data_IF_121855878830
#
_entry.id   IF_121855878830
#
_cell.length_a   1.000
_cell.length_b   1.000
_cell.length_c   1.000
_cell.angle_alpha   90.00
_cell.angle_beta   90.00
_cell.angle_gamma   90.00
#
_symmetry.space_group_name_H-M   'P 1'
#
loop_
_entity.id
_entity.type
_entity.pdbx_description
1 polymer ?
#
# COMPACT_ATOMS: atom_id res chain seq x y z
N UNK A 1 29.40 6.44 -23.56
CA UNK A 1 29.41 5.37 -24.30
C UNK A 1 29.08 5.42 -25.66
N UNK A 2 29.11 5.52 -26.72
CA UNK A 2 27.84 5.98 -27.93
C UNK A 2 27.52 4.58 -28.61
N UNK A 3 25.93 4.32 -29.02
CA UNK A 3 25.43 3.38 -29.74
C UNK A 3 26.09 3.10 -31.07
N UNK A 4 26.54 1.85 -31.45
CA UNK A 4 26.37 1.31 -32.15
C UNK A 4 25.47 0.69 -33.42
N UNK A 5 25.27 0.69 -34.93
CA UNK A 5 24.12 -0.05 -35.55
C UNK A 5 24.33 -0.98 -36.39
N UNK A 6 23.95 -2.07 -36.78
CA UNK A 6 23.56 -3.34 -38.10
C UNK A 6 24.50 -3.24 -39.05
N UNK A 7 24.70 -4.66 -39.19
CA UNK A 7 25.41 -5.22 -40.31
C UNK A 7 23.94 -5.92 -41.50
N UNK A 8 23.73 -5.12 -42.42
CA UNK A 8 23.21 -6.36 -43.56
C UNK A 8 23.93 -7.13 -44.50
N UNK A 9 23.72 -7.81 -45.31
CA UNK A 9 24.37 -9.21 -46.03
C UNK A 9 25.05 -9.97 -47.02
N UNK A 10 25.22 -10.53 -47.28
CA UNK A 10 24.82 -11.30 -48.54
C UNK A 10 24.49 -13.02 -48.42
N UNK A 11 23.53 -13.16 -49.88
CA UNK A 11 23.64 -13.11 -51.19
C UNK A 11 23.10 -14.62 -51.66
N UNK A 12 22.06 -14.26 -52.79
CA UNK A 12 21.48 -15.23 -53.05
C UNK A 12 21.97 -15.84 -54.19
N UNK A 13 22.06 -17.72 -54.45
CA UNK A 13 22.28 -18.11 -55.52
C UNK A 13 21.54 -19.87 -55.22
N UNK A 14 20.90 -20.49 -56.16
CA UNK A 14 20.85 -20.87 -57.25
C UNK A 14 19.89 -21.30 -57.65
N UNK A 15 19.45 -21.44 -59.04
CA UNK A 15 18.40 -22.06 -59.52
C UNK A 15 18.78 -23.65 -60.07
N UNK A 16 17.49 -24.51 -59.14
CA UNK A 16 17.71 -25.74 -59.64
C UNK A 16 16.45 -26.63 -61.11
N UNK A 17 16.78 -27.19 -62.15
CA UNK A 17 15.82 -27.45 -63.09
C UNK A 17 14.88 -28.06 -62.33
N UNK A 18 13.93 -28.20 -63.09
CA UNK A 18 12.43 -29.01 -62.83
C UNK A 18 12.51 -30.26 -63.27
N UNK A 19 11.84 -30.85 -63.03
CA UNK A 19 11.36 -32.49 -64.11
C UNK A 19 9.87 -32.34 -63.44
N UNK A 20 9.18 -32.80 -64.93
CA UNK A 20 7.78 -33.00 -64.15
C UNK A 20 7.04 -34.27 -64.01
N UNK A 21 7.58 -35.56 -64.09
CA UNK A 21 6.94 -36.50 -64.26
C UNK A 21 7.28 -37.51 -62.48
N UNK A 22 7.94 -36.64 -62.22
CA UNK A 22 7.83 -37.38 -59.98
C UNK A 22 7.09 -36.42 -59.20
N UNK A 23 6.02 -35.58 -59.83
CA UNK A 23 5.30 -34.93 -58.69
C UNK A 23 3.92 -35.50 -59.15
N UNK A 24 3.51 -36.35 -60.04
CA UNK A 24 1.80 -36.75 -60.08
C UNK A 24 2.03 -37.52 -59.25
N UNK A 25 2.17 -38.90 -58.76
CA UNK A 25 1.67 -39.57 -57.84
C UNK A 25 1.40 -39.32 -56.17
N UNK A 26 2.12 -38.06 -55.77
CA UNK A 26 2.23 -37.66 -54.94
C UNK A 26 0.89 -37.00 -54.49
N UNK A 27 0.63 -35.72 -55.53
CA UNK A 27 -0.98 -35.56 -55.61
C UNK A 27 -2.35 -36.44 -55.37
N UNK A 28 -1.67 -37.37 -56.04
CA UNK A 28 -2.88 -38.77 -55.76
C UNK A 28 -3.56 -39.45 -55.12
N UNK A 29 -2.75 -39.03 -53.89
CA UNK A 29 -2.80 -39.40 -52.68
C UNK A 29 -2.69 -38.69 -51.66
N UNK A 30 -2.96 -36.91 -51.96
CA UNK A 30 -3.32 -35.97 -51.12
C UNK A 30 -4.57 -35.68 -51.39
N UNK A 31 -5.20 -35.81 -52.79
CA UNK A 31 -6.82 -36.08 -53.20
C UNK A 31 -7.60 -36.97 -52.49
N UNK A 32 -7.39 -38.22 -52.44
CA UNK A 32 -7.91 -38.83 -52.06
C UNK A 32 -8.06 -39.24 -49.82
N UNK A 33 -6.91 -38.46 -49.42
CA UNK A 33 -7.05 -38.31 -48.02
C UNK A 33 -8.20 -36.68 -47.68
N UNK A 34 -8.10 -35.93 -48.87
CA UNK A 34 -8.67 -34.80 -48.56
C UNK A 34 -10.41 -35.00 -48.80
N UNK A 35 -10.48 -35.88 -48.98
CA UNK A 35 -11.78 -36.16 -49.83
C UNK A 35 -12.29 -37.20 -48.35
N UNK A 36 -12.08 -37.70 -48.29
CA UNK A 36 -12.27 -38.63 -46.98
C UNK A 36 -12.36 -37.92 -45.69
N UNK A 37 -11.74 -36.73 -45.38
CA UNK A 37 -11.97 -35.33 -44.55
C UNK A 37 -13.44 -34.80 -44.48
N UNK A 38 -13.72 -34.26 -46.51
CA UNK A 38 -14.55 -33.71 -46.34
C UNK A 38 -16.04 -34.69 -46.08
N UNK A 39 -16.15 -35.60 -46.31
CA UNK A 39 -16.94 -36.75 -46.24
C UNK A 39 -17.19 -36.26 -44.71
N UNK A 40 -16.46 -36.45 -43.94
CA UNK A 40 -16.85 -36.83 -42.06
C UNK A 40 -17.24 -35.07 -41.66
N UNK A 41 -16.92 -33.90 -42.40
CA UNK A 41 -17.54 -32.79 -42.21
C UNK A 41 -18.84 -31.98 -42.65
N UNK A 42 -19.52 -33.39 -43.28
CA UNK A 42 -20.50 -33.14 -43.68
C UNK A 42 -22.16 -33.85 -43.08
N UNK A 43 -21.69 -34.12 -42.00
CA UNK A 43 -22.32 -34.69 -40.48
C UNK A 43 -24.12 -33.64 -40.29
N UNK A 44 -24.88 -33.49 -40.33
CA UNK A 44 -25.53 -32.38 -39.64
C UNK A 44 -25.43 -32.94 -38.50
N UNK A 45 -25.57 -33.68 -38.10
CA UNK A 45 -26.07 -34.12 -36.80
C UNK A 45 -24.75 -34.05 -35.86
N UNK A 46 -23.57 -34.29 -36.01
CA UNK A 46 -22.13 -34.31 -35.61
C UNK A 46 -21.87 -32.34 -35.52
N UNK A 47 -22.16 -31.45 -36.28
CA UNK A 47 -22.38 -30.29 -36.78
C UNK A 47 -23.03 -29.69 -35.84
N UNK A 48 -24.48 -30.53 -34.97
CA UNK A 48 -25.41 -29.89 -33.91
C UNK A 48 -24.95 -30.45 -32.86
N UNK A 49 -24.13 -31.33 -33.08
CA UNK A 49 -23.94 -31.77 -31.26
C UNK A 49 -22.75 -30.79 -31.03
N UNK A 50 -21.21 -30.99 -31.75
CA UNK A 50 -20.09 -29.72 -31.52
C UNK A 50 -20.96 -28.03 -31.38
N UNK A 51 -21.73 -27.75 -31.31
CA UNK A 51 -22.39 -26.63 -31.68
C UNK A 51 -23.01 -26.48 -30.43
N UNK A 52 -23.83 -27.82 -29.83
CA UNK A 52 -24.28 -27.80 -28.32
C UNK A 52 -23.10 -27.73 -27.19
N UNK A 53 -22.17 -28.90 -27.26
CA UNK A 53 -20.80 -28.86 -26.46
C UNK A 53 -20.34 -27.56 -26.35
N UNK A 54 -20.03 -26.39 -27.46
CA UNK A 54 -19.37 -25.16 -27.42
C UNK A 54 -20.42 -24.14 -26.49
N UNK A 55 -21.40 -24.17 -26.53
CA UNK A 55 -22.84 -23.67 -26.05
C UNK A 55 -22.68 -23.90 -24.30
N UNK A 56 -22.46 -24.84 -24.18
CA UNK A 56 -22.67 -25.20 -23.01
C UNK A 56 -21.35 -25.55 -21.94
N UNK A 57 -20.35 -25.56 -22.94
CA UNK A 57 -19.01 -25.42 -22.12
C UNK A 57 -18.59 -24.31 -21.99
N UNK A 58 -19.21 -23.13 -23.01
CA UNK A 58 -18.91 -21.35 -22.37
C UNK A 58 -20.09 -21.47 -21.77
N UNK A 59 -21.32 -21.49 -21.38
CA UNK A 59 -22.38 -21.41 -19.86
C UNK A 59 -21.88 -22.16 -18.80
N UNK A 60 -21.03 -23.15 -18.40
CA UNK A 60 -20.85 -23.73 -17.75
C UNK A 60 -19.46 -22.81 -16.95
N UNK A 61 -18.79 -22.22 -17.34
CA UNK A 61 -17.54 -21.26 -17.16
C UNK A 61 -17.31 -20.34 -16.97
N UNK A 62 -18.54 -19.47 -16.63
CA UNK A 62 -19.09 -18.09 -17.11
C UNK A 62 -19.30 -17.64 -15.48
N UNK A 63 -19.58 -18.30 -14.59
CA UNK A 63 -20.07 -17.90 -13.06
C UNK A 63 -18.72 -17.34 -11.86
N UNK A 64 -17.73 -17.95 -12.76
CA UNK A 64 -16.48 -17.64 -11.64
C UNK A 64 -15.46 -16.42 -12.43
N UNK A 65 -15.70 -16.07 -12.82
CA UNK A 65 -14.57 -14.30 -12.80
C UNK A 65 -15.81 -13.22 -12.68
N UNK A 66 -16.41 -13.16 -11.36
CA UNK A 66 -17.03 -12.11 -10.78
C UNK A 66 -16.52 -12.39 -9.04
N UNK A 67 -15.59 -12.31 -8.77
CA UNK A 67 -15.24 -12.29 -7.39
C UNK A 67 -15.89 -10.70 -7.11
N UNK A 68 -16.29 -10.09 -6.20
CA UNK A 68 -16.29 -9.01 -5.71
C UNK A 68 -15.04 -8.15 -5.37
N UNK A 69 -14.51 -7.26 -6.80
CA UNK A 69 -13.66 -6.56 -6.22
C UNK A 69 -14.15 -6.10 -5.04
N UNK A 70 -13.69 -6.25 -3.37
CA UNK A 70 -13.74 -5.46 -2.54
C UNK A 70 -13.21 -4.18 -2.99
N UNK A 71 -13.63 -3.05 -3.36
CA UNK A 71 -13.59 -1.62 -3.22
C UNK A 71 -13.20 -1.64 -2.22
N UNK A 72 -11.56 -0.88 -1.86
CA UNK A 72 -10.98 -0.59 -0.71
C UNK A 72 -11.64 1.17 -0.78
N UNK A 73 -12.84 1.39 0.46
CA UNK A 73 -13.27 2.07 0.49
C UNK A 73 -12.57 3.00 1.26
N UNK A 74 -12.13 4.18 1.17
CA UNK A 74 -11.33 5.19 1.58
C UNK A 74 -12.39 5.53 3.16
N UNK A 75 -12.12 4.83 4.39
CA UNK A 75 -12.88 4.83 5.71
C UNK A 75 -13.37 6.38 5.59
N UNK A 76 -14.54 6.39 5.76
CA UNK A 76 -15.05 7.85 6.33
C UNK A 76 -13.90 8.91 7.51
N UNK A 77 -14.01 9.67 6.52
CA UNK A 77 -13.32 10.83 7.69
C UNK A 77 -13.13 10.69 9.32
N UNK A 78 -14.26 10.29 9.54
CA UNK A 78 -14.63 10.12 10.81
C UNK A 78 -14.85 9.36 11.59
N UNK A 79 -14.07 8.05 10.79
CA UNK A 79 -14.38 6.85 11.07
C UNK A 79 -12.91 6.61 12.20
N UNK A 80 -12.90 6.26 13.25
CA UNK A 80 -11.97 5.75 14.29
C UNK A 80 -10.34 5.60 13.97
N UNK A 81 -10.69 4.42 13.02
CA UNK A 81 -9.37 4.18 12.50
C UNK A 81 -8.93 5.56 11.63
N UNK A 82 -9.38 6.38 11.07
CA UNK A 82 -9.00 7.84 10.14
C UNK A 82 -8.52 8.61 11.36
N UNK A 83 -9.10 8.77 12.35
CA UNK A 83 -8.75 9.59 13.36
C UNK A 83 -7.39 9.11 14.31
N UNK A 84 -7.35 7.75 14.61
CA UNK A 84 -6.13 7.37 15.07
C UNK A 84 -5.02 7.56 14.05
N UNK A 85 -5.23 7.36 12.93
CA UNK A 85 -4.31 7.51 11.76
C UNK A 85 -3.61 9.21 11.45
N UNK A 86 -5.04 10.07 11.50
CA UNK A 86 -4.43 11.36 11.71
C UNK A 86 -3.89 11.96 13.04
N UNK A 87 -4.12 11.36 14.30
CA UNK A 87 -3.26 11.48 15.21
C UNK A 87 -1.91 11.57 15.13
N UNK A 88 -1.35 9.53 14.73
CA UNK A 88 -0.56 9.37 14.41
C UNK A 88 0.69 10.42 13.58
N UNK A 89 0.10 10.69 12.54
CA UNK A 89 0.45 11.62 11.69
C UNK A 89 1.03 13.20 12.07
N UNK A 90 0.23 13.57 12.99
CA UNK A 90 0.67 14.69 14.04
C UNK A 90 1.54 14.58 14.84
N UNK A 91 1.26 13.33 15.51
CA UNK A 91 2.48 13.26 16.87
C UNK A 91 4.03 12.76 16.03
N UNK A 92 4.40 12.37 14.70
CA UNK A 92 5.25 11.77 14.26
C UNK A 92 6.03 13.18 13.56
N UNK A 93 4.93 13.81 12.86
CA UNK A 93 5.50 14.53 11.92
C UNK A 93 5.07 16.16 11.99
N UNK A 94 4.00 16.58 12.65
CA UNK A 94 3.56 18.13 12.70
C UNK A 94 3.95 18.44 14.32
N UNK A 95 3.66 17.40 14.94
CA UNK A 95 4.04 18.28 16.43
C UNK A 95 5.24 17.44 16.85
N UNK A 96 5.77 16.81 16.25
CA UNK A 96 7.61 15.72 16.45
C UNK A 96 7.26 15.53 17.84
N UNK A 97 5.99 15.29 18.47
CA UNK A 97 6.46 14.53 20.19
C UNK A 97 7.49 13.72 20.44
N UNK A 98 7.92 12.59 19.03
CA UNK A 98 8.97 11.46 19.63
C UNK A 98 10.06 12.41 19.98
N UNK A 99 10.50 13.55 19.01
CA UNK A 99 11.77 14.48 19.58
C UNK A 99 11.97 14.65 21.25
N UNK A 100 11.05 14.81 22.17
CA UNK A 100 11.08 14.51 23.44
C UNK A 100 10.79 13.68 24.03
N UNK A 101 9.56 12.68 23.61
CA UNK A 101 8.96 11.83 24.46
C UNK A 101 9.33 10.31 23.92
N UNK A 102 10.50 10.18 23.14
CA UNK A 102 11.12 9.25 22.64
C UNK A 102 12.19 9.00 23.32
N UNK A 103 13.11 7.95 23.61
CA UNK A 103 14.40 7.98 24.18
C UNK A 103 15.26 7.80 22.82
N UNK A 104 16.55 8.46 23.12
CA UNK A 104 17.26 8.56 22.14
C UNK A 104 18.99 7.57 22.26
N UNK A 105 19.64 6.95 21.45
CA UNK A 105 20.74 5.91 21.71
C UNK A 105 22.14 6.93 21.65
N UNK A 106 23.14 6.82 22.26
CA UNK A 106 24.43 7.29 22.33
C UNK A 106 24.95 8.31 20.96
N UNK A 107 24.54 7.98 19.60
CA UNK A 107 24.57 8.42 18.38
C UNK A 107 23.13 9.67 18.45
N UNK A 108 22.44 10.04 19.70
CA UNK A 108 21.35 10.71 19.66
C UNK A 108 20.41 10.45 18.14
N UNK A 109 19.87 9.04 17.58
CA UNK A 109 18.86 8.59 17.04
C UNK A 109 17.95 7.89 18.22
N UNK A 110 16.42 8.26 17.86
CA UNK A 110 15.23 7.48 18.30
C UNK A 110 16.15 6.28 18.86
N UNK A 111 15.26 5.80 19.52
CA UNK A 111 15.43 4.12 19.90
C UNK A 111 13.28 3.40 19.63
N UNK A 112 13.71 3.33 17.91
CA UNK A 112 12.41 3.09 17.77
C UNK A 112 11.63 1.83 18.67
N UNK A 113 11.70 0.77 19.13
CA UNK A 113 11.62 0.03 20.06
C UNK A 113 10.93 0.81 21.23
N UNK A 114 11.19 1.82 22.04
CA UNK A 114 10.61 2.84 23.18
C UNK A 114 10.15 3.62 22.22
N UNK A 115 9.42 4.20 21.76
CA UNK A 115 8.72 4.90 20.61
C UNK A 115 7.84 5.65 21.82
N UNK A 116 7.29 7.00 22.37
CA UNK A 116 6.49 7.92 23.10
C UNK A 116 6.72 6.99 24.38
N UNK A 117 7.78 6.87 25.20
CA UNK A 117 7.83 6.06 26.48
C UNK A 117 8.59 7.03 27.09
N UNK A 118 8.71 8.37 27.11
CA UNK A 118 9.22 9.80 27.90
C UNK A 118 11.13 9.36 27.77
N UNK A 119 11.37 10.42 28.03
CA UNK A 119 13.15 9.86 28.32
C UNK A 119 13.68 11.35 28.56
N UNK A 120 14.64 11.54 28.89
CA UNK A 120 15.50 12.19 29.62
C UNK A 120 16.13 13.31 28.70
N UNK A 121 16.12 14.40 29.02
CA UNK A 121 16.55 15.61 27.43
C UNK A 121 17.40 16.05 27.89
N UNK A 122 18.24 15.78 27.24
CA UNK A 122 20.02 16.16 27.16
C UNK A 122 20.12 17.48 26.58
N UNK A 123 19.25 18.64 27.05
CA UNK A 123 19.87 19.88 26.81
C UNK A 123 19.47 20.75 28.04
N UNK A 124 20.13 21.89 28.50
CA UNK A 124 19.89 22.83 29.33
C UNK A 124 19.60 24.58 28.95
N UNK A 125 18.51 25.15 29.40
CA UNK A 125 18.65 26.46 28.65
C UNK A 125 19.64 26.69 29.60
N UNK A 126 20.21 28.52 28.42
CA UNK A 126 21.39 28.84 29.21
C UNK A 126 21.38 29.73 29.84
N UNK A 127 19.96 30.14 30.19
CA UNK A 127 19.42 31.07 31.00
C UNK A 127 18.49 30.22 32.42
N UNK A 128 18.74 30.86 33.63
CA UNK A 128 17.22 30.13 34.57
C UNK A 128 16.37 30.01 34.03
N UNK A 129 15.18 29.19 33.67
CA UNK A 129 13.96 28.79 32.94
C UNK A 129 13.08 28.08 34.47
N UNK A 130 12.28 29.23 35.11
CA UNK A 130 11.27 28.82 36.20
C UNK A 130 10.57 27.43 35.77
N UNK A 131 10.55 26.15 36.39
CA UNK A 131 9.56 25.28 36.46
C UNK A 131 10.57 24.11 35.03
N UNK A 132 11.64 24.38 34.11
CA UNK A 132 11.64 23.57 33.37
C UNK A 132 11.84 22.11 34.16
N UNK A 133 12.29 21.13 32.90
CA UNK A 133 11.97 19.54 33.61
C UNK A 133 13.31 18.94 32.51
N UNK A 134 14.50 18.29 32.93
CA UNK A 134 14.88 18.00 32.47
C UNK A 134 14.51 16.49 31.65
N UNK A 135 13.51 15.91 32.03
CA UNK A 135 12.21 14.80 31.67
C UNK A 135 11.25 14.78 31.41
N UNK A 136 11.05 14.49 29.81
CA UNK A 136 9.62 14.06 29.57
C UNK A 136 8.31 12.98 29.79
N UNK A 137 7.48 13.14 30.13
CA UNK A 137 6.63 11.46 30.76
C UNK A 137 6.35 10.69 29.52
N UNK A 138 5.90 9.58 29.88
CA UNK A 138 5.30 8.74 29.09
C UNK A 138 4.10 9.17 28.08
N UNK A 139 4.10 8.80 26.89
CA UNK A 139 2.51 9.35 26.28
C UNK A 139 1.97 8.16 25.49
N UNK A 140 2.49 7.23 25.59
CA UNK A 140 1.78 5.75 25.34
C UNK A 140 0.94 5.00 26.00
N UNK A 141 -0.16 4.82 25.78
CA UNK A 141 -1.67 5.17 26.68
C UNK A 141 -1.51 5.91 27.68
N UNK A 142 -1.64 7.34 26.94
CA UNK A 142 -1.61 8.65 27.89
C UNK A 142 -0.96 8.63 28.82
N UNK A 143 -0.67 10.13 28.97
CA UNK A 143 -0.19 10.42 30.02
C UNK A 143 -0.88 10.18 31.78
N UNK A 144 0.11 9.47 32.82
CA UNK A 144 -0.56 9.29 34.40
C UNK A 144 -1.86 10.06 34.49
N UNK A 145 -2.94 9.78 34.86
CA UNK A 145 -3.75 10.67 35.31
C UNK A 145 -4.24 11.39 34.17
N UNK A 146 -4.33 11.26 33.31
CA UNK A 146 -5.40 12.17 32.00
C UNK A 146 -6.17 11.11 31.23
N UNK A 147 -7.16 11.47 31.32
CA UNK A 147 -8.21 10.80 30.42
C UNK A 147 -7.81 11.49 28.55
N UNK A 148 -8.33 10.87 27.96
CA UNK A 148 -8.65 11.72 26.40
C UNK A 148 -8.57 12.85 26.07
N UNK A 149 -10.00 13.58 26.85
CA UNK A 149 -10.93 14.37 26.86
C UNK A 149 -10.05 15.63 27.60
N UNK A 150 -9.28 15.52 28.85
CA UNK A 150 -8.41 15.86 29.43
C UNK A 150 -7.46 16.16 28.53
N UNK A 151 -6.53 15.04 27.95
CA UNK A 151 -5.23 15.62 27.05
C UNK A 151 -5.39 16.68 26.12
N UNK A 152 -6.78 16.04 25.33
CA UNK A 152 -7.17 17.28 23.91
C UNK A 152 -7.27 18.09 24.71
N UNK A 153 -8.20 18.52 25.57
CA UNK A 153 -8.31 19.60 26.23
C UNK A 153 -6.54 20.38 26.51
N UNK A 154 -6.06 19.88 27.04
CA UNK A 154 -4.71 20.44 26.97
C UNK A 154 -4.07 20.52 25.76
N UNK A 155 -3.69 20.44 25.02
CA UNK A 155 -3.26 20.03 23.58
C UNK A 155 -3.46 21.59 22.11
N UNK A 156 -5.27 21.68 23.28
CA UNK A 156 -6.20 23.00 21.93
C UNK A 156 -5.71 24.36 23.32
N UNK A 157 -5.31 24.23 24.72
CA UNK A 157 -5.26 25.02 25.54
C UNK A 157 -4.25 25.66 25.85
N UNK A 158 -3.11 24.61 25.92
CA UNK A 158 -1.49 24.76 26.90
C UNK A 158 -1.60 24.04 28.37
N UNK A 159 -2.86 24.16 29.04
CA UNK A 159 -3.02 23.92 30.59
C UNK A 159 -3.51 22.96 30.99
N UNK A 160 -2.92 22.09 31.90
CA UNK A 160 -3.25 21.17 32.69
C UNK A 160 -4.38 21.08 33.26
N UNK A 161 -5.21 19.67 33.66
CA UNK A 161 -6.55 19.80 34.11
C UNK A 161 -6.71 20.67 35.15
N UNK A 162 -5.50 20.73 36.00
CA UNK A 162 -5.21 21.25 37.93
C UNK A 162 -5.13 23.24 37.19
N UNK A 163 -5.46 23.28 35.70
CA UNK A 163 -4.92 24.99 35.24
C UNK A 163 -3.37 25.68 35.12
N UNK A 164 -2.85 24.78 35.26
CA UNK A 164 -1.01 24.94 35.23
C UNK A 164 -1.01 24.99 33.98
N UNK A 165 -0.09 25.91 33.55
CA UNK A 165 0.63 25.65 31.85
C UNK A 165 1.40 24.58 31.77
N UNK A 166 1.53 23.95 30.78
CA UNK A 166 2.82 23.24 29.92
C UNK A 166 4.45 23.80 30.81
N UNK A 167 4.65 22.79 31.19
CA UNK A 167 5.58 23.16 32.18
C UNK A 167 7.35 23.30 30.76
N UNK A 168 7.95 24.23 30.92
CA UNK A 168 9.34 23.86 30.21
C UNK A 168 9.61 22.84 29.99
N UNK A 169 10.70 22.03 28.87
CA UNK A 169 10.57 23.00 27.62
C UNK A 169 9.02 22.43 26.81
N UNK A 170 8.26 21.87 27.18
CA UNK A 170 7.18 21.51 26.45
C UNK A 170 6.08 22.77 25.81
N UNK A 171 6.16 22.73 25.20
CA UNK A 171 5.45 23.85 23.97
C UNK A 171 3.79 23.98 24.53
N UNK A 172 3.51 24.95 24.34
CA UNK A 172 2.11 25.39 24.69
C UNK A 172 1.15 24.88 23.87
N UNK A 173 0.45 24.10 23.30
CA UNK A 173 -0.16 23.90 21.56
C UNK A 173 -1.68 24.88 21.93
N UNK A 174 -1.80 24.70 20.76
CA UNK A 174 -2.58 25.01 20.11
C UNK A 174 -3.53 24.46 18.93
N UNK A 175 -3.51 23.43 19.26
CA UNK A 175 -4.36 22.62 18.44
C UNK A 175 -5.98 23.14 18.27
N UNK A 176 -6.40 22.86 16.60
CA UNK A 176 -7.99 22.56 16.78
C UNK A 176 -8.46 21.99 17.44
N UNK A 177 -9.76 21.22 17.82
CA UNK A 177 -10.55 20.46 18.25
C UNK A 177 -10.60 18.83 17.92
N UNK A 178 -10.56 18.76 16.38
CA UNK A 178 -10.71 17.45 15.84
C UNK A 178 -9.40 17.33 16.00
N UNK A 179 -8.21 18.19 15.63
CA UNK A 179 -6.29 17.11 15.77
C UNK A 179 -6.50 17.02 17.01
N UNK A 180 -6.24 17.78 18.58
CA UNK A 180 -6.52 17.38 19.79
C UNK A 180 -6.74 16.66 20.01
N UNK A 181 -8.40 15.88 19.95
CA UNK A 181 -8.71 14.74 19.48
C UNK A 181 -7.96 13.16 18.75
N UNK A 182 -7.52 13.57 17.62
CA UNK A 182 -6.93 12.76 16.88
C UNK A 182 -5.44 12.50 17.73
N UNK A 183 -4.57 13.15 18.18
CA UNK A 183 -3.81 13.06 19.04
C UNK A 183 -3.76 12.30 20.28
N UNK A 184 -4.89 12.50 20.73
CA UNK A 184 -5.31 11.91 22.21
C UNK A 184 -5.76 10.20 21.78
N UNK A 185 -6.25 10.10 20.85
CA UNK A 185 -7.34 8.92 20.19
C UNK A 185 -5.87 7.93 20.25
N UNK A 186 -4.92 8.66 19.05
CA UNK A 186 -4.23 8.03 18.88
C UNK A 186 -3.03 7.46 19.92
N UNK A 187 -2.39 8.32 20.97
CA UNK A 187 -2.22 8.13 21.89
C UNK A 187 -2.85 6.92 23.10
N UNK A 188 -4.16 7.29 23.16
CA UNK A 188 -4.87 6.30 23.96
C UNK A 188 -4.24 4.83 23.43
N UNK A 189 -4.70 4.64 21.92
CA UNK A 189 -4.62 2.96 21.26
C UNK A 189 -2.96 2.27 21.01
N UNK A 190 -1.93 3.14 21.93
CA UNK A 190 -0.79 2.52 22.09
C UNK A 190 -0.61 2.05 23.47
N UNK A 191 -1.43 1.47 24.11
CA UNK A 191 -1.73 0.83 25.60
C UNK A 191 -1.94 -0.45 25.10
#
# INVERSE_FOLDING_TARGET
MPFRPDKKPPGRSARGTYNPLENNEMTDNQSKSASLIRRAARDPRAARLVRHAIKALCMLALPLAFAPTAAFAKPPIDSEAALIAHGNYIVHRVGMCTDCHTPKDDHGMPIGAQDLQGAELHFTPDVPVPGFTNRSVRLAGLPAGYTEAQLATFLETGHTPGGAIARPPMPAYRLNEHDARAVAAYLHSLN
#
